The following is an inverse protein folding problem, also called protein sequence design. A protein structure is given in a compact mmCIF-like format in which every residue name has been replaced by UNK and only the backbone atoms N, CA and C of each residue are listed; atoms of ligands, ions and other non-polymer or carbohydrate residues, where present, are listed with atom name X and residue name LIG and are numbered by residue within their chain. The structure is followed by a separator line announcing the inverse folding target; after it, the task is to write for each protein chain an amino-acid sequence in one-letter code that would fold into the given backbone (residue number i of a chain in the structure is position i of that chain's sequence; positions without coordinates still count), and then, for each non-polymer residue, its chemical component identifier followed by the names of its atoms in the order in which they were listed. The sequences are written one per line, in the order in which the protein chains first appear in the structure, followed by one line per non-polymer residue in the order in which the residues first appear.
data_IF_570598047403
#
_entry.id   IF_570598047403
#
_cell.length_a   1.000
_cell.length_b   1.000
_cell.length_c   1.000
_cell.angle_alpha   90.00
_cell.angle_beta   90.00
_cell.angle_gamma   90.00
#
_symmetry.space_group_name_H-M   'P 1'
#
loop_
_entity.id
_entity.type
_entity.pdbx_description
1 polymer ?
#
# COMPACT_ATOMS: atom_id res chain seq x y z
N UNK A 1 17.94 -6.03 -23.44
CA UNK A 1 16.47 -6.06 -23.59
C UNK A 1 16.07 -6.31 -22.71
N UNK A 2 16.82 -7.61 -21.48
CA UNK A 2 15.94 -8.59 -20.96
C UNK A 2 15.94 -6.99 -19.18
N UNK A 3 16.61 -6.71 -19.13
CA UNK A 3 16.85 -5.45 -17.88
C UNK A 3 15.63 -4.89 -18.03
N UNK A 4 15.21 -4.20 -19.11
CA UNK A 4 14.67 -3.01 -19.56
C UNK A 4 12.86 -3.87 -19.01
N UNK A 5 12.70 -5.26 -19.68
CA UNK A 5 11.14 -5.84 -19.80
C UNK A 5 11.24 -6.06 -18.12
N UNK A 6 12.40 -6.55 -17.41
CA UNK A 6 12.16 -6.72 -15.71
C UNK A 6 12.00 -5.10 -14.94
N UNK A 7 12.65 -3.91 -15.44
CA UNK A 7 11.99 -3.08 -15.47
C UNK A 7 10.70 -2.44 -15.62
N UNK A 8 9.98 -2.65 -16.37
CA UNK A 8 8.93 -2.31 -17.38
C UNK A 8 7.60 -3.45 -16.69
N UNK A 9 8.12 -4.66 -15.92
CA UNK A 9 7.48 -5.51 -14.72
C UNK A 9 7.50 -4.71 -13.55
N UNK A 10 8.45 -4.28 -12.72
CA UNK A 10 8.67 -3.30 -11.45
C UNK A 10 7.86 -2.04 -11.23
N UNK A 11 7.91 -1.67 -12.68
CA UNK A 11 7.45 -0.14 -13.07
C UNK A 11 5.61 -0.46 -13.04
N UNK A 12 5.05 -1.77 -13.82
CA UNK A 12 3.63 -2.07 -13.36
C UNK A 12 3.49 -2.31 -12.06
N UNK A 13 4.42 -3.39 -11.82
CA UNK A 13 3.80 -3.70 -9.93
C UNK A 13 3.82 -2.49 -9.42
N UNK A 14 4.88 -1.57 -9.36
CA UNK A 14 4.65 -0.14 -8.88
C UNK A 14 3.01 0.50 -8.90
N UNK A 15 2.60 0.55 -10.07
CA UNK A 15 1.08 1.16 -10.70
C UNK A 15 0.16 0.38 -9.93
N UNK A 16 0.08 -0.87 -9.86
CA UNK A 16 -0.83 -1.78 -9.67
C UNK A 16 -0.91 -1.39 -8.11
N UNK A 17 0.04 -1.62 -7.05
CA UNK A 17 0.05 -1.02 -5.69
C UNK A 17 -0.21 0.57 -5.31
N UNK A 18 -0.19 1.49 -6.41
CA UNK A 18 -0.17 2.66 -6.22
C UNK A 18 -1.04 3.48 -6.93
N UNK A 19 -1.08 3.02 -8.42
CA UNK A 19 -1.80 4.23 -9.10
C UNK A 19 -3.08 3.74 -9.36
N UNK A 20 -3.59 2.02 -9.40
CA UNK A 20 -4.66 1.71 -9.28
C UNK A 20 -5.69 2.27 -8.27
N UNK A 21 -5.06 1.66 -7.13
CA UNK A 21 -5.85 2.29 -5.64
C UNK A 21 -6.16 3.96 -5.79
N UNK A 22 -4.81 4.43 -6.01
CA UNK A 22 -5.03 5.61 -6.17
C UNK A 22 -6.22 6.42 -7.11
N UNK A 23 -6.70 5.61 -8.12
CA UNK A 23 -7.77 6.02 -8.78
C UNK A 23 -9.03 5.52 -8.29
N UNK A 24 -8.57 4.45 -7.76
CA UNK A 24 -10.34 3.87 -7.39
C UNK A 24 -10.48 4.92 -5.88
N UNK A 25 -9.68 5.67 -5.36
CA UNK A 25 -10.06 6.62 -4.29
C UNK A 25 -10.26 8.13 -4.99
N UNK A 26 -9.79 8.10 -6.26
CA UNK A 26 -10.33 9.28 -6.59
C UNK A 26 -11.68 9.97 -7.44
N UNK A 27 -11.87 8.08 -7.86
CA UNK A 27 -13.42 8.16 -8.33
C UNK A 27 -14.24 7.95 -7.37
N UNK A 28 -14.26 7.87 -6.18
CA UNK A 28 -15.20 7.57 -5.22
C UNK A 28 -15.40 8.84 -4.35
N UNK A 29 -15.25 10.19 -5.36
CA UNK A 29 -15.33 11.38 -5.01
C UNK A 29 -16.09 11.56 -3.46
N UNK A 30 -15.17 11.04 -2.44
CA UNK A 30 -15.57 11.55 -1.15
C UNK A 30 -14.96 12.74 -0.83
N UNK A 31 -16.11 13.85 -0.76
CA UNK A 31 -15.39 14.86 0.01
C UNK A 31 -14.97 15.28 1.50
N UNK A 32 -14.38 14.10 1.80
CA UNK A 32 -13.81 14.08 2.98
C UNK A 32 -12.64 13.99 2.41
N UNK A 33 -12.09 15.23 3.08
CA UNK A 33 -10.66 15.85 3.29
C UNK A 33 -9.92 15.15 4.15
N UNK A 34 -10.36 14.46 5.23
CA UNK A 34 -9.26 13.22 6.59
C UNK A 34 -8.39 12.68 5.77
N UNK A 35 -7.37 12.76 6.37
CA UNK A 35 -6.03 11.76 6.03
C UNK A 35 -5.71 12.05 4.16
N UNK A 36 -5.91 12.94 3.98
CA UNK A 36 -5.56 13.38 2.04
C UNK A 36 -4.24 12.93 1.90
N UNK A 37 -3.13 13.39 2.78
CA UNK A 37 -1.61 12.81 2.85
C UNK A 37 -1.30 10.95 2.68
N UNK A 38 -2.77 10.44 3.43
CA UNK A 38 -2.30 9.47 3.67
C UNK A 38 -3.09 8.82 2.13
N UNK A 39 -4.28 8.98 1.90
CA UNK A 39 -4.89 8.78 0.38
C UNK A 39 -3.81 8.74 -0.72
N UNK A 40 -2.83 9.92 -0.67
CA UNK A 40 -1.65 10.31 -1.51
C UNK A 40 -0.62 9.36 -1.45
N UNK A 41 -0.08 9.17 -0.42
CA UNK A 41 1.33 8.47 -0.35
C UNK A 41 0.89 7.24 0.03
N UNK A 42 -0.17 6.55 0.23
CA UNK A 42 -0.69 5.13 0.88
C UNK A 42 -2.26 4.74 0.27
N UNK A 43 -2.52 4.54 -0.38
CA UNK A 43 -3.57 4.71 -1.20
C UNK A 43 -4.40 3.33 -0.76
N UNK A 44 -3.08 2.29 -1.06
CA UNK A 44 -3.71 0.66 -0.87
C UNK A 44 -4.45 0.51 0.61
N UNK A 45 -3.56 0.78 1.21
CA UNK A 45 -3.38 0.85 2.89
C UNK A 45 -4.67 1.44 3.37
N UNK A 46 -5.33 2.78 2.62
CA UNK A 46 -6.24 3.56 3.37
C UNK A 46 -7.40 2.64 2.67
N UNK A 47 -6.95 1.94 1.40
CA UNK A 47 -8.38 0.92 0.89
C UNK A 47 -8.56 0.02 1.85
N UNK A 48 -7.74 -0.70 2.42
CA UNK A 48 -7.28 -1.78 3.11
C UNK A 48 -8.13 -1.58 4.08
N UNK A 49 -7.58 -0.30 4.84
CA UNK A 49 -8.08 0.50 6.67
C UNK A 49 -9.85 0.40 6.31
N UNK A 50 -10.14 1.29 4.92
CA UNK A 50 -11.98 1.40 5.14
C UNK A 50 -12.23 0.32 4.60
N UNK A 51 -11.92 -0.60 4.12
CA UNK A 51 -12.73 -2.49 4.24
C UNK A 51 -13.19 -3.12 5.76
N UNK A 52 -11.50 -2.38 6.29
CA UNK A 52 -11.42 -3.36 7.41
C UNK A 52 -12.64 -2.73 8.87
N UNK A 53 -12.47 -1.92 8.67
CA UNK A 53 -13.37 -0.66 9.61
C UNK A 53 -14.22 -0.90 8.86
N UNK A 54 -15.04 -1.11 8.06
CA UNK A 54 -16.59 -0.93 7.38
C UNK A 54 -17.34 -2.99 7.91
N UNK A 55 -16.29 -3.76 8.15
CA UNK A 55 -16.35 -5.43 8.14
C UNK A 55 -16.01 -5.43 10.06
N UNK A 56 -14.93 -4.53 10.93
CA UNK A 56 -15.09 -4.41 12.58
C UNK A 56 -15.10 -3.79 13.00
N UNK A 57 -16.60 -3.60 14.05
CA UNK A 57 -16.68 -2.18 14.85
C UNK A 57 -15.60 -2.49 15.67
N UNK A 58 -14.72 -2.94 15.78
CA UNK A 58 -14.04 -2.67 17.13
C UNK A 58 -12.39 -2.09 17.11
N UNK A 59 -12.50 -1.27 17.94
CA UNK A 59 -11.31 -1.06 17.97
C UNK A 59 -9.50 -1.32 18.35
N UNK A 60 -9.79 -2.34 18.73
CA UNK A 60 -8.34 -3.72 18.98
C UNK A 60 -8.62 -4.29 17.85
N UNK A 61 -9.48 -4.85 17.20
CA UNK A 61 -9.17 -6.03 15.81
C UNK A 61 -8.41 -5.07 14.57
N UNK A 62 -9.29 -4.08 14.07
CA UNK A 62 -8.58 -3.15 13.18
C UNK A 62 -6.80 -3.26 13.25
N UNK A 63 -6.57 -2.85 14.60
CA UNK A 63 -5.02 -2.36 14.58
C UNK A 63 -4.27 -3.79 14.43
N UNK A 64 -4.60 -4.82 15.11
CA UNK A 64 -4.16 -6.16 14.77
C UNK A 64 -4.43 -6.40 13.41
N UNK A 65 -5.42 -6.44 12.65
CA UNK A 65 -5.27 -6.48 10.85
C UNK A 65 -4.17 -5.60 10.84
N UNK A 66 -4.14 -4.28 11.06
CA UNK A 66 -2.79 -3.72 10.15
C UNK A 66 -1.57 -4.15 10.70
N UNK A 67 -0.96 -4.85 11.61
CA UNK A 67 -0.05 -4.99 11.55
C UNK A 67 0.12 -6.74 11.61
N UNK A 68 -1.13 -7.73 11.29
CA UNK A 68 -1.28 -8.67 10.32
C UNK A 68 -1.11 -8.12 8.89
N UNK A 69 -1.17 -6.70 8.23
CA UNK A 69 -1.07 -6.58 6.92
C UNK A 69 0.18 -6.23 7.05
N UNK A 70 1.07 -5.65 7.39
CA UNK A 70 2.57 -5.19 7.44
C UNK A 70 3.14 -6.49 7.82
N UNK A 71 3.60 -7.77 7.97
CA UNK A 71 3.48 -9.05 7.77
C UNK A 71 3.35 -9.60 6.29
N UNK A 72 2.25 -9.58 6.02
CA UNK A 72 1.78 -9.80 4.50
C UNK A 72 2.09 -8.93 3.94
N UNK A 73 2.66 -7.60 3.96
CA UNK A 73 3.15 -6.91 2.98
C UNK A 73 4.70 -6.86 2.48
N UNK A 74 5.37 -7.56 3.75
CA UNK A 74 6.77 -8.55 3.04
C UNK A 74 6.60 -9.49 1.71
N UNK A 75 5.38 -10.03 1.72
CA UNK A 75 5.34 -10.74 0.62
C UNK A 75 5.11 -10.03 -0.52
N UNK A 76 4.34 -8.94 -0.55
CA UNK A 76 4.70 -8.20 -1.83
C UNK A 76 5.87 -7.92 -2.57
N UNK A 77 6.88 -7.48 -1.46
CA UNK A 77 8.00 -7.39 -2.02
C UNK A 77 8.73 -8.65 -3.03
N UNK A 78 8.74 -9.72 -1.89
CA UNK A 78 8.95 -11.12 -2.23
C UNK A 78 8.24 -11.79 -4.01
N UNK A 79 6.76 -11.08 -4.17
CA UNK A 79 6.10 -10.85 -5.44
C UNK A 79 7.00 -9.99 -6.54
N UNK A 80 7.25 -9.36 -6.20
CA UNK A 80 8.43 -8.03 -7.21
C UNK A 80 9.27 -8.78 -7.14
N UNK A 81 10.02 -9.66 -6.33
CA UNK A 81 11.27 -10.00 -6.39
C UNK A 81 11.46 -11.29 -7.37
N UNK A 82 10.01 -12.18 -7.52
CA UNK A 82 10.29 -13.09 -8.29
C UNK A 82 10.84 -13.04 -9.60
N UNK A 83 10.53 -12.52 -10.46
CA UNK A 83 11.57 -12.89 -11.73
C UNK A 83 12.30 -12.30 -11.99
N UNK A 84 12.65 -11.06 -11.21
CA UNK A 84 14.18 -10.81 -10.90
C UNK A 84 15.38 -12.20 -10.38
N UNK A 85 14.77 -12.76 -9.28
CA UNK A 85 15.41 -14.35 -9.19
C UNK A 85 15.47 -15.21 -10.14
N UNK A 86 13.70 -15.59 -10.91
CA UNK A 86 13.71 -16.64 -11.84
C UNK A 86 14.68 -16.46 -13.07
N UNK A 87 15.00 -15.16 -13.44
CA UNK A 87 15.57 -14.99 -14.70
C UNK A 87 17.36 -14.64 -13.73
N UNK A 88 18.00 -14.92 -13.03
CA UNK A 88 19.16 -14.42 -12.30
C UNK A 88 19.80 -12.84 -12.76
N UNK A 89 18.71 -12.20 -12.71
CA UNK A 89 19.28 -10.59 -13.14
C UNK A 89 19.34 -10.17 -12.07
N UNK A 90 20.80 -9.02 -11.36
CA UNK A 90 21.35 -8.42 -10.31
C UNK A 90 20.31 -7.81 -10.00
N UNK A 91 20.10 -7.55 -8.67
CA UNK A 91 19.30 -6.72 -8.23
C UNK A 91 19.55 -5.06 -8.00
N UNK A 92 21.17 -5.27 -7.76
CA UNK A 92 21.58 -3.65 -8.09
C UNK A 92 21.10 -2.81 -9.30
N UNK A 93 20.74 -3.49 -10.83
CA UNK A 93 20.66 -3.07 -11.81
C UNK A 93 18.88 -2.31 -11.43
N UNK A 94 18.25 -2.94 -10.56
CA UNK A 94 17.06 -2.44 -9.90
C UNK A 94 16.48 -1.70 -8.98
N UNK A 95 17.80 -1.44 -7.89
CA UNK A 95 18.09 -0.54 -6.54
C UNK A 95 16.82 0.16 -6.22
N UNK A 96 16.62 1.15 -7.25
CA UNK A 96 16.15 2.19 -7.35
C UNK A 96 14.05 1.85 -6.99
N UNK A 97 13.67 0.87 -7.69
CA UNK A 97 12.45 0.93 -7.98
C UNK A 97 12.23 0.16 -7.06
N UNK A 98 13.44 -1.20 -6.23
CA UNK A 98 13.40 -1.65 -5.01
C UNK A 98 13.18 -1.31 -3.90
N UNK A 99 13.70 -0.59 -3.87
CA UNK A 99 13.50 0.96 -2.58
C UNK A 99 12.38 1.48 -2.12
N UNK A 100 11.95 1.77 -3.96
CA UNK A 100 10.23 2.29 -3.93
C UNK A 100 9.06 1.36 -3.62
N UNK A 101 9.42 0.17 -3.53
CA UNK A 101 8.41 -1.21 -3.79
C UNK A 101 8.81 -1.52 -2.17
N UNK A 102 10.17 -1.48 -1.48
CA UNK A 102 10.17 -1.43 0.15
C UNK A 102 9.77 -0.49 0.89
N UNK A 103 9.80 0.63 0.40
CA UNK A 103 9.11 1.32 1.22
C UNK A 103 7.64 1.78 1.05
N UNK A 104 6.80 1.19 -0.09
CA UNK A 104 5.53 1.63 0.06
C UNK A 104 4.96 0.08 0.87
N UNK A 105 5.62 -1.15 0.86
CA UNK A 105 5.29 -2.43 1.39
C UNK A 105 5.66 -2.21 3.02
N UNK A 106 6.57 -1.37 3.43
CA UNK A 106 6.98 -1.66 4.99
C UNK A 106 6.63 -0.70 5.49
N UNK A 107 7.00 0.76 4.60
CA UNK A 107 6.95 1.75 5.48
C UNK A 107 5.21 2.58 5.88
N UNK A 108 4.73 1.66 4.13
CA UNK A 108 2.72 2.56 4.41
C UNK A 108 2.64 1.85 5.79
N UNK A 109 2.59 0.94 6.07
CA UNK A 109 1.46 -0.38 7.22
C UNK A 109 1.59 0.31 8.52
N UNK A 110 2.95 0.43 8.93
CA UNK A 110 3.55 1.45 9.71
C UNK A 110 2.81 2.85 10.49
N UNK A 111 2.68 3.62 8.75
CA UNK A 111 1.64 5.05 9.24
C UNK A 111 0.26 4.52 9.77
N UNK A 112 -0.11 3.25 9.62
CA UNK A 112 -1.53 2.80 9.58
C UNK A 112 -1.59 2.60 11.20
N UNK A 113 -0.52 1.97 12.02
CA UNK A 113 -0.37 1.75 13.41
C UNK A 113 -0.57 2.59 14.47
N UNK A 114 -0.40 3.73 14.09
CA UNK A 114 -0.83 5.18 15.21
C UNK A 114 -2.12 5.85 14.69
N UNK A 115 -3.10 5.09 13.92
CA UNK A 115 -4.23 6.11 13.15
C UNK A 115 -5.00 5.97 14.53
N UNK A 116 -6.38 7.08 14.92
CA UNK A 116 -7.31 7.46 15.55
C UNK A 116 -8.32 7.09 14.77
N UNK A 117 -9.72 6.29 15.26
CA UNK A 117 -10.43 6.02 14.39
C UNK A 117 -11.17 6.82 13.46
N UNK A 118 -11.80 7.06 12.43
CA UNK A 118 -12.22 7.98 11.26
C UNK A 118 -13.63 7.62 12.22
N UNK A 119 -14.21 7.94 13.15
CA UNK A 119 -15.23 7.37 13.58
C UNK A 119 -15.80 8.03 13.12
N UNK A 120 -16.81 7.71 12.43
CA UNK A 120 -18.69 8.88 12.35
C UNK A 120 -18.79 9.61 13.07
N UNK A 121 -18.95 9.32 14.23
CA UNK A 121 -18.97 10.53 15.26
C UNK A 121 -18.21 12.11 15.76
N UNK A 122 -17.20 12.18 14.96
CA UNK A 122 -16.15 13.29 14.36
C UNK A 122 -16.96 13.85 13.54
N UNK A 123 -18.39 14.05 13.14
CA UNK A 123 -18.92 14.95 12.43
C UNK A 123 -19.23 16.50 13.30
N UNK A 124 -18.03 17.38 13.09
CA UNK A 124 -18.27 18.83 13.75
C UNK A 124 -19.36 18.83 13.76
N UNK A 125 -20.29 19.38 14.79
CA UNK A 125 -21.35 20.41 14.98
C UNK A 125 -21.56 21.41 14.24
#
# INVERSE_FOLDING_TARGET
MKTQILNYWLYLYLGCIYLVPLFYILRLNNSDTRFMLRKLFFPLEYIIQVKVEKGLSYSTATRLIHILVWCVSILGLVGASIPLVMLNEPLQKHTALLVFITYYCMVAPMAYWFQPHANISTKTK
#
